data_IF_543497242268
#
_entry.id   IF_543497242268
#
_cell.length_a   1.000
_cell.length_b   1.000
_cell.length_c   1.000
_cell.angle_alpha   90.00
_cell.angle_beta   90.00
_cell.angle_gamma   90.00
#
_symmetry.space_group_name_H-M   'P 1'
#
loop_
_entity.id
_entity.type
_entity.pdbx_description
1 polymer ?
#
# COMPACT_ATOMS: atom_id res chain seq x y z
N UNK A 1 -24.25 18.51 8.49
CA UNK A 1 -24.15 18.54 7.40
C UNK A 1 -22.58 18.90 6.73
N UNK A 2 -21.73 17.90 6.19
CA UNK A 2 -20.44 18.58 5.73
C UNK A 2 -20.56 19.11 4.07
N UNK A 3 -19.68 20.26 3.96
CA UNK A 3 -19.64 20.45 2.98
C UNK A 3 -18.83 19.70 2.35
N UNK A 4 -18.97 18.95 0.80
CA UNK A 4 -17.67 18.00 0.38
C UNK A 4 -18.25 18.83 -1.05
N UNK A 5 -16.72 19.05 -1.64
CA UNK A 5 -16.29 19.19 -2.92
C UNK A 5 -15.14 18.56 -3.62
N UNK A 6 -15.57 18.28 -5.28
CA UNK A 6 -14.27 17.52 -5.76
C UNK A 6 -13.75 18.89 -6.57
N UNK A 7 -12.36 19.36 -6.01
CA UNK A 7 -11.16 20.23 -6.91
C UNK A 7 -10.27 19.94 -8.02
N UNK A 8 -10.46 20.80 -9.09
CA UNK A 8 -9.31 19.90 -9.77
C UNK A 8 -8.69 20.85 -10.49
N UNK A 9 -7.28 20.71 -10.10
CA UNK A 9 -5.84 21.51 -10.73
C UNK A 9 -5.82 21.94 -11.82
N UNK A 10 -5.29 22.81 -12.56
CA UNK A 10 -4.27 23.49 -13.32
C UNK A 10 -3.60 22.03 -14.34
N UNK A 11 -3.31 21.24 -13.41
CA UNK A 11 -2.89 19.58 -13.83
C UNK A 11 -3.95 18.54 -14.04
N UNK A 12 -5.24 18.79 -14.14
CA UNK A 12 -6.10 17.95 -14.12
C UNK A 12 -6.43 16.74 -12.79
N UNK A 13 -5.45 17.15 -11.81
CA UNK A 13 -5.44 16.03 -10.69
C UNK A 13 -6.62 16.89 -10.02
N UNK A 14 -7.34 16.24 -9.68
CA UNK A 14 -8.65 15.97 -9.01
C UNK A 14 -8.48 15.70 -7.43
N UNK A 15 -8.70 16.54 -6.15
CA UNK A 15 -8.85 16.19 -4.80
C UNK A 15 -10.32 16.63 -4.27
N UNK A 16 -10.38 15.50 -3.38
CA UNK A 16 -11.38 15.04 -2.33
C UNK A 16 -11.55 15.95 -1.33
N UNK A 17 -12.68 17.46 -1.20
CA UNK A 17 -12.42 18.36 -0.08
C UNK A 17 -13.43 17.93 0.96
N UNK A 18 -13.48 17.92 2.42
CA UNK A 18 -14.51 17.88 3.25
C UNK A 18 -14.59 19.37 4.21
N UNK A 19 -15.12 20.13 3.93
CA UNK A 19 -15.36 21.57 4.87
C UNK A 19 -14.06 22.41 5.01
N UNK A 20 -13.76 22.46 3.24
CA UNK A 20 -12.63 23.37 2.52
C UNK A 20 -11.46 22.68 3.61
N UNK A 21 -11.70 21.72 4.21
CA UNK A 21 -9.95 21.17 4.45
C UNK A 21 -9.52 20.70 3.61
N UNK A 22 -8.23 20.18 3.51
CA UNK A 22 -7.03 19.61 2.58
C UNK A 22 -7.76 17.99 2.54
N UNK A 23 -7.73 17.78 1.52
CA UNK A 23 -7.58 16.38 0.17
C UNK A 23 -7.71 15.16 1.57
N UNK A 24 -8.45 14.46 1.46
CA UNK A 24 -9.41 13.35 1.68
C UNK A 24 -9.19 12.16 1.14
N UNK A 25 -8.34 12.44 -0.21
CA UNK A 25 -7.89 11.75 -1.56
C UNK A 25 -7.89 12.62 -2.71
N UNK A 26 -7.44 11.98 -3.90
CA UNK A 26 -6.86 12.67 -5.17
C UNK A 26 -6.93 11.53 -6.28
N UNK A 27 -6.87 11.83 -7.13
CA UNK A 27 -6.72 11.50 -8.38
C UNK A 27 -4.78 11.09 -8.63
N UNK A 28 -4.30 11.63 -7.47
CA UNK A 28 -3.33 11.25 -8.05
C UNK A 28 -2.57 9.75 -7.31
N UNK A 29 -3.35 9.40 -6.42
CA UNK A 29 -3.33 8.54 -5.39
C UNK A 29 -4.00 7.16 -5.73
N UNK A 30 -4.35 7.40 -6.65
CA UNK A 30 -5.52 6.06 -7.28
C UNK A 30 -5.11 4.79 -7.22
N UNK A 31 -3.84 4.52 -7.76
CA UNK A 31 -2.96 3.67 -7.71
C UNK A 31 -2.61 3.09 -6.09
N UNK A 32 -1.73 3.83 -5.18
CA UNK A 32 -1.86 3.64 -3.91
C UNK A 32 -3.24 3.22 -3.20
N UNK A 33 -4.68 4.33 -3.62
CA UNK A 33 -5.86 3.62 -3.07
C UNK A 33 -6.26 2.15 -3.00
N UNK A 34 -5.67 1.63 -4.88
CA UNK A 34 -6.48 0.18 -5.21
C UNK A 34 -5.63 -0.41 -4.43
N UNK A 35 -4.12 -0.39 -4.17
CA UNK A 35 -2.77 -1.62 -3.49
C UNK A 35 -3.97 -1.21 -2.51
N UNK A 36 -4.14 -0.67 -1.36
CA UNK A 36 -4.26 -0.92 -0.20
C UNK A 36 -5.64 -1.99 -0.41
N UNK A 37 -6.71 -2.20 -1.06
CA UNK A 37 -7.62 -3.35 -0.92
C UNK A 37 -6.91 -4.17 -1.53
N UNK A 38 -5.94 -4.23 -2.64
CA UNK A 38 -5.60 -5.60 -3.62
C UNK A 38 -4.54 -6.50 -2.75
N UNK A 39 -3.68 -5.69 -2.02
CA UNK A 39 -2.79 -6.29 -1.22
C UNK A 39 -3.74 -7.26 -0.10
N UNK A 40 -4.44 -6.64 0.89
CA UNK A 40 -4.94 -7.89 1.43
C UNK A 40 -6.51 -8.43 1.20
N UNK A 41 -6.73 -8.44 -0.08
CA UNK A 41 -7.70 -9.42 -0.74
C UNK A 41 -6.57 -10.75 -1.11
N UNK A 42 -5.33 -10.24 -2.12
CA UNK A 42 -4.35 -11.17 -2.56
C UNK A 42 -3.66 -12.23 -1.45
N UNK A 43 -4.01 -11.49 -0.08
CA UNK A 43 -3.33 -12.50 0.81
C UNK A 43 -3.84 -13.28 1.55
N UNK A 44 -5.35 -12.87 1.15
CA UNK A 44 -6.55 -14.04 1.70
C UNK A 44 -6.45 -15.03 0.80
N UNK A 45 -6.71 -16.08 1.11
CA UNK A 45 -6.60 -17.62 0.01
C UNK A 45 -7.78 -17.56 -1.25
N UNK A 46 -8.98 -17.40 -0.22
CA UNK A 46 -10.49 -17.25 -0.90
C UNK A 46 -11.48 -16.03 -0.05
N UNK A 47 -11.05 -14.92 -0.14
CA UNK A 47 -12.35 -14.06 0.30
C UNK A 47 -13.94 -13.87 0.13
N UNK A 48 -14.89 -14.24 0.60
CA UNK A 48 -15.89 -13.97 -0.15
C UNK A 48 -16.58 -12.95 0.83
N UNK A 49 -16.51 -12.18 2.17
CA UNK A 49 -16.92 -10.96 2.35
C UNK A 49 -15.89 -9.84 2.54
N UNK A 50 -16.11 -8.82 2.59
CA UNK A 50 -15.16 -7.48 2.93
C UNK A 50 -15.70 -6.77 3.49
N UNK A 51 -15.46 -5.97 4.46
CA UNK A 51 -15.64 -4.43 5.12
C UNK A 51 -14.73 -3.76 4.99
N UNK A 52 -15.30 -2.62 4.42
CA UNK A 52 -14.23 -1.55 4.41
C UNK A 52 -15.03 -0.49 5.54
N UNK A 53 -14.12 -0.04 6.41
CA UNK A 53 -13.92 1.06 7.31
C UNK A 53 -13.33 2.38 6.74
N UNK A 54 -14.45 3.45 6.39
CA UNK A 54 -13.95 4.51 5.58
C UNK A 54 -14.15 4.27 3.58
N UNK A 55 -14.33 5.02 3.44
CA UNK A 55 -14.78 5.20 1.80
C UNK A 55 -13.72 6.01 0.97
N UNK A 56 -13.82 7.44 1.36
CA UNK A 56 -13.03 8.94 0.80
C UNK A 56 -13.29 8.63 -0.87
N UNK A 57 -11.82 8.51 -1.83
CA UNK A 57 -12.23 8.23 -2.94
C UNK A 57 -13.30 7.13 -3.93
N UNK A 58 -13.39 6.09 -2.99
CA UNK A 58 -13.99 4.87 -3.01
C UNK A 58 -13.47 4.09 -3.88
N UNK A 59 -12.14 4.53 -4.45
CA UNK A 59 -11.16 3.57 -5.37
C UNK A 59 -10.70 2.18 -4.72
N UNK A 60 -10.35 2.27 -3.09
CA UNK A 60 -9.74 0.87 -2.40
C UNK A 60 -10.92 -0.07 -2.26
N UNK A 61 -12.08 0.74 -1.77
CA UNK A 61 -13.06 -0.60 -2.60
C UNK A 61 -13.91 -1.29 -3.34
N UNK A 62 -13.88 0.16 -4.39
CA UNK A 62 -14.40 -0.57 -5.39
C UNK A 62 -13.62 -1.48 -6.88
N UNK A 63 -12.41 -1.47 -6.59
CA UNK A 63 -11.08 -2.27 -6.65
C UNK A 63 -11.27 -3.38 -5.71
N UNK A 64 -11.55 -3.77 -4.77
CA UNK A 64 -11.74 -5.08 -4.20
C UNK A 64 -13.04 -5.37 -4.61
N UNK A 65 -13.95 -4.99 -5.06
CA UNK A 65 -15.43 -5.39 -5.40
C UNK A 65 -15.28 -5.96 -6.86
N UNK A 66 -14.06 -5.47 -7.87
CA UNK A 66 -14.01 -6.12 -9.11
C UNK A 66 -13.54 -7.77 -8.74
N UNK A 67 -13.09 -8.12 -7.30
CA UNK A 67 -13.24 -9.43 -7.62
C UNK A 67 -14.44 -10.08 -7.57
N UNK A 68 -14.75 -10.87 -8.77
CA UNK A 68 -16.16 -11.86 -8.94
C UNK A 68 -16.51 -12.47 -7.81
N UNK A 69 -15.91 -12.96 -6.79
CA UNK A 69 -16.37 -13.70 -5.90
C UNK A 69 -16.48 -12.96 -4.80
N UNK A 70 -15.98 -11.80 -4.24
CA UNK A 70 -15.88 -11.19 -3.12
C UNK A 70 -17.51 -10.00 -3.16
N UNK A 71 -18.34 -9.99 -1.91
CA UNK A 71 -19.36 -8.85 -1.47
C UNK A 71 -18.43 -8.16 -0.61
N UNK A 72 -18.75 -6.57 -1.21
CA UNK A 72 -17.82 -5.72 -0.27
C UNK A 72 -18.88 -5.18 0.34
N UNK A 73 -18.97 -4.54 1.59
CA UNK A 73 -19.51 -4.01 2.27
C UNK A 73 -18.33 -2.23 2.89
N UNK A 74 -19.09 -1.66 2.25
CA UNK A 74 -17.80 0.21 2.62
C UNK A 74 -18.99 0.68 3.54
N UNK A 75 -18.00 0.88 4.87
CA UNK A 75 -18.81 2.17 5.57
C UNK A 75 -18.43 3.57 5.62
N UNK A 76 -19.14 4.41 5.72
CA UNK A 76 -18.83 6.24 5.20
C UNK A 76 -19.78 7.32 6.31
N UNK A 77 -18.90 7.74 7.13
CA UNK A 77 -19.79 8.70 8.05
C UNK A 77 -21.04 9.99 7.31
N UNK A 78 -20.35 10.08 5.90
CA UNK A 78 -20.58 11.10 5.07
C UNK A 78 -21.55 10.82 3.80
N UNK A 79 -22.54 10.98 3.91
CA UNK A 79 -23.24 10.36 2.19
C UNK A 79 -22.79 11.95 1.27
N UNK A 80 -22.35 13.03 1.35
CA UNK A 80 -21.94 13.54 0.61
C UNK A 80 -20.09 12.78 0.12
N UNK A 81 -19.53 12.17 0.67
CA UNK A 81 -18.50 11.65 0.55
C UNK A 81 -18.87 10.46 -0.38
N UNK A 82 -19.42 9.73 -0.31
CA UNK A 82 -20.19 8.59 -0.87
C UNK A 82 -20.57 8.89 -2.41
N UNK A 83 -21.67 10.05 -2.53
CA UNK A 83 -21.92 10.68 -3.64
C UNK A 83 -20.40 11.09 -5.04
N UNK A 84 -19.73 12.07 -3.93
CA UNK A 84 -18.43 12.11 -4.11
C UNK A 84 -17.16 11.28 -4.92
N UNK A 85 -17.46 10.27 -4.62
CA UNK A 85 -16.48 8.57 -4.37
C UNK A 85 -16.93 8.59 -6.12
N UNK A 86 -18.01 8.43 -6.93
CA UNK A 86 -18.58 8.29 -7.89
C UNK A 86 -17.67 8.52 -8.81
N UNK A 87 -17.18 10.21 -9.11
CA UNK A 87 -16.28 10.96 -9.88
C UNK A 87 -14.90 10.13 -10.05
N UNK A 88 -13.99 9.94 -8.90
CA UNK A 88 -12.60 9.03 -8.84
C UNK A 88 -12.98 7.68 -9.23
N UNK A 89 -13.74 6.82 -8.96
CA UNK A 89 -14.27 5.37 -8.95
C UNK A 89 -14.12 5.77 -10.92
N UNK A 90 -15.10 6.54 -11.42
CA UNK A 90 -15.31 6.68 -12.85
C UNK A 90 -13.95 6.96 -13.24
N UNK A 91 -12.95 7.67 -12.75
CA UNK A 91 -11.46 8.09 -13.36
C UNK A 91 -11.07 6.72 -13.29
N UNK A 92 -11.09 6.24 -12.14
CA UNK A 92 -10.18 4.80 -12.39
C UNK A 92 -10.31 3.64 -12.99
N UNK A 93 -11.96 3.59 -13.82
CA UNK A 93 -12.54 3.00 -14.45
C UNK A 93 -13.46 1.65 -14.07
N UNK A 94 -13.41 2.05 -12.87
CA UNK A 94 -14.28 1.17 -12.10
C UNK A 94 -15.71 1.67 -11.74
N UNK A 95 -16.69 0.67 -11.48
CA UNK A 95 -17.88 0.52 -11.79
C UNK A 95 -18.66 1.15 -10.11
N UNK A 96 -18.64 2.08 -10.41
CA UNK A 96 -19.70 2.55 -9.12
C UNK A 96 -21.21 1.96 -9.05
N UNK A 97 -21.48 1.12 -9.76
CA UNK A 97 -22.74 0.36 -9.83
C UNK A 97 -22.54 -1.05 -9.34
N UNK A 98 -21.54 -1.41 -9.40
CA UNK A 98 -21.13 -2.81 -8.79
C UNK A 98 -22.06 -3.49 -7.90
N UNK A 99 -22.91 -4.49 -8.35
CA UNK A 99 -24.12 -4.61 -7.35
C UNK A 99 -23.32 -5.52 -6.50
N UNK A 100 -21.81 -5.88 -6.44
CA UNK A 100 -21.40 -6.52 -5.05
C UNK A 100 -20.86 -5.30 -4.32
N UNK A 101 -20.79 -4.33 -4.26
CA UNK A 101 -20.31 -3.29 -3.71
C UNK A 101 -21.38 -2.62 -3.26
N UNK A 102 -21.65 -2.79 -1.15
CA UNK A 102 -22.61 -2.00 -0.64
C UNK A 102 -22.39 -0.85 -0.11
N UNK A 103 -22.69 0.47 -0.19
CA UNK A 103 -22.15 1.74 0.17
C UNK A 103 -22.91 1.85 1.05
N UNK A 104 -22.98 1.94 2.38
CA UNK A 104 -23.91 2.14 3.53
C UNK A 104 -23.14 3.84 4.61
N UNK A 105 -24.07 4.31 4.62
CA UNK A 105 -23.88 5.68 5.37
C UNK A 105 -24.25 5.46 7.20
N UNK A 106 -22.93 5.34 7.57
CA UNK A 106 -22.61 5.09 9.12
C UNK A 106 -21.54 5.28 9.77
N UNK A 107 -21.39 5.55 10.97
CA UNK A 107 -20.05 5.73 11.67
C UNK A 107 -19.65 4.24 11.98
N UNK A 108 -18.65 3.96 11.57
CA UNK A 108 -17.60 2.58 11.49
C UNK A 108 -17.25 2.24 12.21
N UNK A 109 -16.93 2.69 13.58
CA UNK A 109 -16.59 2.26 14.81
C UNK A 109 -17.88 1.77 15.65
N UNK A 110 -19.41 2.44 15.03
CA UNK A 110 -20.08 2.04 15.43
C UNK A 110 -21.00 0.84 15.18
N UNK A 111 -20.58 0.95 13.92
CA UNK A 111 -21.39 -0.25 12.51
C UNK A 111 -20.24 -1.39 12.93
N UNK A 112 -19.01 -1.41 13.32
CA UNK A 112 -18.15 -2.91 13.57
C UNK A 112 -18.87 -3.54 14.86
N UNK A 113 -18.99 -2.61 15.94
CA UNK A 113 -19.66 -2.67 17.24
C UNK A 113 -20.58 -3.79 16.86
N UNK A 114 -21.72 -3.33 16.30
CA UNK A 114 -23.35 -3.60 16.14
C UNK A 114 -23.43 -4.50 15.25
N UNK A 115 -23.01 -4.65 14.01
CA UNK A 115 -22.86 -5.76 13.27
C UNK A 115 -23.02 -6.78 13.36
N UNK A 116 -24.22 -7.63 13.12
CA UNK A 116 -23.76 -9.20 13.73
C UNK A 116 -22.84 -10.32 12.51
N UNK A 117 -22.56 -9.84 11.70
CA UNK A 117 -22.10 -10.40 10.12
C UNK A 117 -20.33 -10.51 10.63
N UNK A 118 -20.42 -11.28 9.82
CA UNK A 118 -18.28 -11.85 9.99
C UNK A 118 -17.70 -11.46 8.70
N UNK A 119 -16.89 -10.79 8.43
CA UNK A 119 -15.70 -10.22 7.28
C UNK A 119 -14.91 -11.37 7.36
N UNK A 120 -14.06 -12.23 5.79
CA UNK A 120 -12.75 -12.84 5.88
C UNK A 120 -11.91 -11.38 6.03
N UNK A 121 -12.39 -10.42 5.68
CA UNK A 121 -11.24 -9.33 5.10
C UNK A 121 -12.25 -8.22 5.63
N UNK A 122 -11.25 -7.40 6.36
CA UNK A 122 -11.37 -6.07 7.37
C UNK A 122 -10.61 -5.14 6.88
N UNK A 123 -10.72 -4.22 5.81
CA UNK A 123 -9.70 -3.12 5.92
C UNK A 123 -10.24 -1.84 6.69
N UNK A 124 -9.25 -1.18 6.90
CA UNK A 124 -9.78 -0.17 7.78
C UNK A 124 -8.58 0.66 7.02
N UNK A 125 -9.38 2.67 6.35
CA UNK A 125 -8.94 2.46 5.61
C UNK A 125 -7.82 4.39 6.36
N UNK A 126 -6.82 4.98 5.62
CA UNK A 126 -6.11 5.37 6.44
C UNK A 126 -6.30 6.98 6.80
N UNK A 127 -7.40 6.89 8.03
CA UNK A 127 -7.80 8.23 8.55
C UNK A 127 -7.20 9.21 9.05
N UNK A 128 -6.91 9.91 9.00
CA UNK A 128 -6.45 11.09 9.18
C UNK A 128 -6.23 11.60 10.61
N UNK A 129 -5.22 11.32 11.60
CA UNK A 129 -5.25 10.72 12.97
C UNK A 129 -5.71 12.13 13.95
N UNK A 130 -5.27 12.80 13.36
CA UNK A 130 -5.33 14.50 14.20
C UNK A 130 -7.07 14.93 13.76
N UNK A 131 -7.38 14.17 13.10
CA UNK A 131 -9.04 14.37 12.92
C UNK A 131 -9.92 14.38 13.98
N UNK A 132 -10.55 14.94 14.68
CA UNK A 132 -11.51 14.85 15.81
C UNK A 132 -12.13 13.65 15.56
N UNK A 133 -12.51 12.90 16.07
CA UNK A 133 -13.04 11.37 16.47
C UNK A 133 -12.14 10.13 15.65
N UNK A 134 -11.14 10.15 15.28
CA UNK A 134 -10.41 9.62 14.28
C UNK A 134 -9.46 8.69 14.92
N UNK A 135 -8.97 9.14 16.46
CA UNK A 135 -8.07 8.60 17.16
C UNK A 135 -8.88 7.28 17.85
N UNK A 136 -10.24 7.61 17.88
CA UNK A 136 -10.75 6.21 18.64
C UNK A 136 -11.01 5.21 17.62
N UNK A 137 -10.80 4.99 16.24
CA UNK A 137 -10.46 3.89 14.95
C UNK A 137 -8.79 2.77 15.38
N UNK A 138 -8.04 3.09 16.34
CA UNK A 138 -6.70 3.36 16.73
C UNK A 138 -6.58 2.93 18.17
N UNK A 139 -8.03 2.13 18.79
CA UNK A 139 -7.96 2.16 20.42
C UNK A 139 -8.38 0.12 20.21
N UNK A 140 -8.05 0.22 21.62
CA UNK A 140 -8.00 -1.68 22.27
C UNK A 140 -9.28 -2.11 21.70
N UNK A 141 -10.15 -0.88 22.18
CA UNK A 141 -11.46 -1.45 22.04
C UNK A 141 -11.88 -1.67 21.17
N UNK A 142 -11.74 -0.63 19.95
CA UNK A 142 -12.16 -1.21 18.41
C UNK A 142 -11.18 -2.02 17.66
N UNK A 143 -10.01 -2.25 18.08
CA UNK A 143 -9.14 -3.80 18.05
C UNK A 143 -9.75 -4.76 17.89
N UNK A 144 -10.55 -4.92 19.64
CA UNK A 144 -11.49 -6.02 19.65
C UNK A 144 -12.24 -5.79 19.10
N UNK A 145 -13.23 -5.04 19.13
CA UNK A 145 -14.02 -5.29 18.25
C UNK A 145 -14.23 -5.21 16.35
N UNK A 146 -13.06 -5.45 16.08
CA UNK A 146 -12.71 -5.54 14.38
C UNK A 146 -12.22 -7.01 14.77
N UNK A 147 -11.72 -7.43 15.22
CA UNK A 147 -11.59 -8.97 16.17
C UNK A 147 -12.91 -9.47 15.92
N UNK A 148 -13.44 -9.50 16.80
CA UNK A 148 -15.00 -10.11 16.80
C UNK A 148 -15.55 -10.17 15.65
N UNK A 149 -15.54 -9.37 14.55
CA UNK A 149 -16.15 -9.37 13.55
C UNK A 149 -15.15 -10.42 12.31
N UNK A 150 -14.19 -10.52 12.82
CA UNK A 150 -12.78 -11.52 11.27
C UNK A 150 -14.05 -13.41 11.40
N UNK A 151 -13.95 -13.55 9.99
CA UNK A 151 -13.92 -14.84 10.34
C UNK A 151 -13.22 -16.17 10.57
N UNK A 152 -13.27 -17.23 10.78
CA UNK A 152 -11.94 -18.03 10.99
C UNK A 152 -11.53 -18.33 9.82
N UNK A 153 -10.02 -17.54 10.02
CA UNK A 153 -8.75 -17.02 9.06
C UNK A 153 -9.29 -16.30 8.23
N UNK A 154 -10.10 -14.99 9.12
CA UNK A 154 -9.99 -13.82 8.48
C UNK A 154 -8.94 -12.66 8.68
N UNK A 155 -8.74 -11.71 7.88
CA UNK A 155 -7.63 -10.93 7.76
C UNK A 155 -8.07 -9.44 8.47
N UNK A 156 -7.38 -8.78 8.98
CA UNK A 156 -7.58 -7.54 9.09
C UNK A 156 -6.35 -6.58 8.81
N UNK A 157 -6.64 -5.62 8.09
CA UNK A 157 -5.43 -4.47 7.45
C UNK A 157 -5.59 -3.41 8.11
N UNK A 158 -4.86 -2.29 8.79
CA UNK A 158 -5.09 -1.29 9.40
C UNK A 158 -3.89 -0.37 8.55
N UNK A 159 -4.58 0.54 7.31
CA UNK A 159 -3.85 1.16 7.22
C UNK A 159 -3.47 3.00 8.03
N UNK A 160 -2.75 3.15 7.51
CA UNK A 160 -1.90 4.46 8.39
C UNK A 160 -1.10 5.10 7.34
N UNK A 161 -1.54 6.40 7.69
CA UNK A 161 -1.24 7.79 6.49
C UNK A 161 0.38 8.49 7.40
N UNK A 162 1.87 7.39 6.93
CA UNK A 162 2.91 7.64 7.62
C UNK A 162 3.28 9.04 7.55
N UNK A 163 2.95 9.82 6.34
CA UNK A 163 3.48 11.51 6.33
C UNK A 163 2.59 12.46 7.66
N UNK A 164 1.50 11.87 7.50
CA UNK A 164 0.71 12.50 8.99
C UNK A 164 0.87 11.72 10.38
N UNK A 165 1.71 10.82 10.67
CA UNK A 165 2.19 10.44 12.00
C UNK A 165 3.29 10.77 12.63
N UNK A 166 3.67 11.08 13.83
CA UNK A 166 5.16 10.94 13.83
C UNK A 166 5.64 9.43 14.62
N UNK A 167 6.79 9.11 14.76
CA UNK A 167 7.24 7.71 15.34
C UNK A 167 7.16 7.26 16.67
N UNK A 168 6.64 8.39 17.39
CA UNK A 168 5.80 8.35 18.93
C UNK A 168 4.19 7.74 18.98
N UNK A 169 3.51 8.36 17.93
CA UNK A 169 2.37 8.18 17.66
C UNK A 169 2.03 7.33 17.10
N UNK A 170 2.73 6.50 16.10
CA UNK A 170 3.13 5.15 15.16
C UNK A 170 3.35 4.44 16.23
N UNK A 171 4.39 4.15 17.52
CA UNK A 171 4.68 3.35 18.19
C UNK A 171 3.88 2.98 19.35
N UNK A 172 2.90 4.26 19.92
CA UNK A 172 1.41 3.87 19.89
C UNK A 172 0.44 2.94 19.66
N UNK A 173 0.65 3.53 18.51
CA UNK A 173 -0.57 2.56 17.59
C UNK A 173 -0.24 1.22 17.10
N UNK A 174 0.89 0.74 17.34
CA UNK A 174 1.57 -0.28 16.68
C UNK A 174 1.15 -1.53 18.28
N UNK A 175 1.81 -0.57 19.33
CA UNK A 175 1.70 -1.26 20.31
C UNK A 175 0.02 -1.83 20.64
N UNK A 176 -0.81 -1.06 20.46
CA UNK A 176 -2.03 -1.19 20.95
C UNK A 176 -2.60 -1.95 19.82
N UNK A 177 -2.39 -2.23 18.82
CA UNK A 177 -2.85 -3.10 18.15
C UNK A 177 -1.97 -4.62 18.32
N UNK A 178 -0.95 -4.43 18.45
CA UNK A 178 -0.34 -5.69 19.07
C UNK A 178 -0.90 -6.43 20.52
N UNK A 179 -1.39 -5.64 21.04
CA UNK A 179 -2.82 -5.87 22.20
C UNK A 179 -3.44 -6.67 22.04
N UNK A 180 -3.95 -6.47 20.66
CA UNK A 180 -5.07 -7.37 20.51
C UNK A 180 -4.59 -8.59 19.32
N UNK A 181 -3.61 -8.45 18.29
CA UNK A 181 -3.35 -9.31 17.49
C UNK A 181 -1.82 -9.47 17.65
N UNK A 182 -1.17 -9.80 18.67
CA UNK A 182 0.22 -10.14 18.91
C UNK A 182 1.44 -11.08 18.02
N UNK A 183 0.40 -11.61 16.87
CA UNK A 183 1.14 -12.06 15.71
C UNK A 183 0.76 -10.85 14.09
N UNK A 184 0.74 -9.98 14.61
CA UNK A 184 0.22 -8.74 13.67
C UNK A 184 2.18 -8.35 12.78
N UNK A 185 1.75 -8.54 11.40
CA UNK A 185 2.97 -7.66 10.71
C UNK A 185 2.84 -6.05 10.57
N UNK A 186 3.82 -5.61 9.85
CA UNK A 186 3.56 -3.88 9.02
C UNK A 186 4.26 -4.48 7.54
N UNK A 187 3.48 -3.35 6.60
CA UNK A 187 3.48 -3.63 4.79
C UNK A 187 3.31 -2.35 4.80
N UNK A 188 4.36 -2.18 3.56
CA UNK A 188 3.95 -0.81 2.83
C UNK A 188 2.97 -0.78 1.87
N UNK A 189 2.21 -0.30 1.22
CA UNK A 189 1.27 0.03 0.15
C UNK A 189 1.62 0.64 -1.01
N UNK A 190 2.69 1.03 -1.14
CA UNK A 190 4.27 1.58 -2.41
C UNK A 190 5.42 1.75 -1.44
N UNK A 191 5.89 2.40 -2.81
CA UNK A 191 7.39 3.19 -2.31
C UNK A 191 7.66 4.46 -2.05
N UNK A 192 6.24 5.08 -2.30
CA UNK A 192 6.09 6.40 -2.17
C UNK A 192 7.30 6.64 -0.79
N UNK A 193 7.64 7.39 -1.36
CA UNK A 193 8.11 8.69 -0.10
C UNK A 193 7.71 10.01 -0.03
N UNK A 194 7.07 10.74 -0.13
CA UNK A 194 5.95 11.55 -0.08
C UNK A 194 4.89 11.48 0.63
N UNK A 195 4.24 10.10 0.43
CA UNK A 195 2.76 10.18 0.77
C UNK A 195 3.11 8.22 1.21
N UNK A 196 3.97 8.42 2.06
CA UNK A 196 3.85 6.78 2.25
C UNK A 196 2.75 6.55 3.23
N UNK A 197 2.51 5.11 2.74
CA UNK A 197 1.01 4.27 3.85
C UNK A 197 1.69 2.64 4.11
N UNK A 198 1.14 2.96 5.36
CA UNK A 198 1.63 1.73 6.08
C UNK A 198 0.51 0.81 6.50
N UNK A 199 0.67 -0.44 6.26
CA UNK A 199 -0.10 -1.21 7.14
C UNK A 199 -0.22 -2.09 7.97
N UNK A 200 -0.63 -2.01 8.85
CA UNK A 200 -0.70 -3.14 10.40
C UNK A 200 -1.94 -4.26 9.98
N UNK A 201 -1.12 -5.47 9.50
CA UNK A 201 -1.91 -6.53 8.75
C UNK A 201 -1.93 -7.43 10.65
N UNK A 202 -3.31 -8.36 10.36
CA UNK A 202 -3.20 -9.62 10.94
C UNK A 202 -4.44 -10.65 10.66
N UNK A 203 -3.81 -12.22 10.88
CA UNK A 203 -4.73 -12.95 10.63
C UNK A 203 -5.78 -12.99 11.99
N UNK A 204 -7.06 -13.54 12.02
CA UNK A 204 -7.47 -13.35 13.68
C UNK A 204 -6.81 -14.63 13.89
N UNK A 205 -6.31 -15.98 13.52
CA UNK A 205 -5.58 -17.42 13.97
C UNK A 205 -4.58 -16.99 14.34
N UNK A 206 -3.91 -15.96 13.73
CA UNK A 206 -2.39 -15.24 14.13
C UNK A 206 -1.24 -16.89 13.13
N UNK A 207 -1.90 -17.33 12.20
CA UNK A 207 -1.34 -18.09 11.01
C UNK A 207 -0.27 -17.22 10.25
N UNK A 208 0.38 -17.90 9.57
CA UNK A 208 1.44 -17.00 8.52
C UNK A 208 0.29 -17.47 7.26
N UNK A 209 1.50 -16.98 6.17
CA UNK A 209 0.81 -16.84 4.93
C UNK A 209 1.32 -18.73 4.13
N UNK A 210 0.67 -19.20 3.39
CA UNK A 210 0.89 -20.24 2.82
C UNK A 210 1.21 -19.77 1.03
N UNK A 211 2.95 -20.20 0.91
CA UNK A 211 3.16 -19.77 -0.40
C UNK A 211 2.37 -20.35 -1.42
N UNK A 212 2.11 -21.33 -1.38
CA UNK A 212 0.83 -22.05 -2.84
C UNK A 212 -0.30 -21.29 -2.89
N UNK A 213 -0.80 -20.79 -1.91
CA UNK A 213 -2.19 -20.37 -1.76
C UNK A 213 -2.07 -19.19 -2.17
N UNK A 214 -0.80 -18.13 -1.70
CA UNK A 214 -0.73 -17.18 -2.30
C UNK A 214 -0.33 -16.87 -3.83
N UNK A 215 0.15 -17.83 -4.59
CA UNK A 215 -0.02 -18.09 -5.79
C UNK A 215 -0.75 -18.55 -6.64
N UNK A 216 -1.56 -19.58 -6.08
CA UNK A 216 -2.99 -19.78 -6.71
C UNK A 216 -4.04 -18.78 -6.70
N UNK A 217 -3.79 -17.69 -5.71
CA UNK A 217 -4.32 -16.54 -5.62
C UNK A 217 -4.30 -15.59 -6.40
N UNK A 218 -2.99 -15.23 -6.61
CA UNK A 218 -2.49 -14.57 -7.27
C UNK A 218 -2.86 -14.95 -9.54
N UNK A 219 -2.99 -15.77 -10.09
CA UNK A 219 -3.13 -16.85 -10.44
C UNK A 219 -4.49 -16.60 -10.71
N UNK A 220 -5.31 -17.12 -9.90
CA UNK A 220 -7.10 -17.67 -10.46
C UNK A 220 -7.75 -16.68 -9.96
N UNK A 221 -7.23 -15.33 -9.73
CA UNK A 221 -8.03 -13.94 -9.60
C UNK A 221 -8.49 -13.60 -10.87
N UNK A 222 -9.91 -13.19 -11.22
CA UNK A 222 -10.24 -13.13 -12.44
C UNK A 222 -11.02 -10.99 -12.09
N UNK A 223 -9.85 -10.51 -11.78
CA UNK A 223 -10.60 -8.53 -11.81
C UNK A 223 -10.31 -8.40 -13.54
N UNK A 224 -11.16 -7.22 -13.30
CA UNK A 224 -11.23 -6.57 -14.62
C UNK A 224 -9.96 -5.60 -14.81
N UNK A 225 -9.17 -5.28 -13.55
CA UNK A 225 -8.07 -4.31 -13.51
C UNK A 225 -7.06 -5.52 -12.68
N UNK A 226 -6.09 -6.08 -13.71
CA UNK A 226 -5.26 -7.28 -13.47
C UNK A 226 -3.94 -6.78 -12.32
N UNK A 227 -3.59 -7.59 -11.05
CA UNK A 227 -2.68 -6.91 -9.81
C UNK A 227 -1.57 -6.86 -10.23
N UNK A 228 -1.24 -7.24 -12.03
CA UNK A 228 0.40 -6.39 -12.30
C UNK A 228 -0.17 -5.31 -12.92
N UNK A 229 -1.54 -4.78 -13.13
CA UNK A 229 -1.34 -3.01 -13.40
C UNK A 229 -1.24 -2.50 -12.01
N UNK A 230 -1.50 -2.84 -11.08
CA UNK A 230 -0.72 -2.18 -9.90
C UNK A 230 0.40 -2.56 -9.34
N UNK A 231 0.96 -3.30 -9.94
CA UNK A 231 2.69 -3.65 -9.88
C UNK A 231 2.59 -5.04 -8.09
N UNK A 232 1.65 -5.37 -8.62
CA UNK A 232 1.80 -6.82 -7.52
C UNK A 232 1.22 -7.85 -8.74
N UNK A 233 2.93 -8.51 -9.66
CA UNK A 233 2.78 -9.07 -10.90
C UNK A 233 2.95 -10.31 -10.53
N UNK A 234 3.70 -10.99 -9.42
CA UNK A 234 4.14 -11.75 -8.75
C UNK A 234 3.62 -11.80 -7.03
N UNK A 235 4.56 -13.28 -6.83
CA UNK A 235 4.71 -13.27 -4.85
C UNK A 235 5.13 -12.25 -4.49
N UNK A 236 6.47 -12.11 -4.95
CA UNK A 236 7.84 -11.51 -4.57
C UNK A 236 7.24 -9.80 -4.39
N UNK A 237 6.35 -9.12 -5.16
CA UNK A 237 5.94 -8.14 -5.29
C UNK A 237 4.91 -7.77 -4.09
N UNK A 238 4.32 -9.26 -4.00
CA UNK A 238 2.82 -9.34 -2.82
C UNK A 238 3.23 -9.00 -1.48
N UNK A 239 4.04 -10.15 -1.28
CA UNK A 239 4.96 -10.21 0.11
C UNK A 239 6.55 -9.43 0.39
N UNK A 240 7.21 -9.08 -0.89
CA UNK A 240 7.95 -8.03 -0.72
C UNK A 240 7.46 -6.64 -0.51
N UNK A 241 5.85 -6.59 0.12
CA UNK A 241 5.52 -5.52 0.52
C UNK A 241 5.41 -5.60 1.75
N UNK A 242 6.24 -6.56 2.72
CA UNK A 242 6.01 -6.48 4.14
C UNK A 242 7.76 -5.85 4.01
N UNK A 243 7.32 -5.17 5.65
CA UNK A 243 8.51 -4.58 5.90
C UNK A 243 8.79 -5.02 7.69
N UNK A 244 7.81 -5.14 8.63
CA UNK A 244 7.95 -6.10 9.76
C UNK A 244 7.33 -7.46 10.07
N UNK A 245 8.52 -8.35 11.09
CA UNK A 245 7.49 -9.13 11.54
C UNK A 245 6.78 -8.54 12.77
N UNK A 246 6.64 -9.97 13.63
CA UNK A 246 5.71 -10.02 14.84
C UNK A 246 6.84 -9.57 15.97
N UNK A 247 8.00 -9.90 15.83
CA UNK A 247 9.48 -9.64 17.15
C UNK A 247 9.94 -8.10 16.76
N UNK A 248 10.14 -7.97 15.61
CA UNK A 248 10.42 -6.62 15.09
C UNK A 248 9.37 -5.55 15.67
N UNK A 249 8.05 -5.90 15.39
CA UNK A 249 7.09 -4.84 15.37
C UNK A 249 6.93 -4.66 16.72
N UNK A 250 6.99 -5.58 17.77
CA UNK A 250 7.04 -5.64 18.89
C UNK A 250 8.09 -5.14 19.74
N UNK A 251 9.60 -5.18 19.24
CA UNK A 251 10.62 -4.34 19.78
C UNK A 251 10.46 -2.84 19.69
N UNK A 252 10.10 -2.70 18.36
CA UNK A 252 9.72 -0.80 17.74
C UNK A 252 8.67 -0.58 18.45
N UNK A 253 7.35 -0.97 18.22
CA UNK A 253 6.40 -0.57 20.03
C UNK A 253 7.00 -0.20 21.25
N UNK A 254 8.32 -1.47 21.70
CA UNK A 254 8.22 -0.95 22.88
C UNK A 254 7.34 -0.74 23.86
N UNK A 255 7.54 0.03 24.71
CA UNK A 255 6.83 0.09 26.18
C UNK A 255 5.79 1.93 25.81
N UNK A 256 5.90 2.14 24.29
CA UNK A 256 4.80 3.09 24.22
C UNK A 256 3.55 3.14 24.71
N UNK A 257 3.12 3.90 24.97
CA UNK A 257 1.56 4.62 25.80
C UNK A 257 0.32 3.50 25.09
N UNK A 258 -0.48 2.79 25.68
CA UNK A 258 -1.46 2.18 24.96
C UNK A 258 -2.68 3.25 24.55
N UNK A 259 -3.15 3.44 23.62
CA UNK A 259 -4.26 4.08 23.00
C UNK A 259 -5.62 3.52 23.17
N UNK A 260 -5.96 3.61 24.28
CA UNK A 260 -7.86 3.29 24.56
C UNK A 260 -8.71 4.04 25.00
N UNK A 261 -10.14 3.57 25.01
CA UNK A 261 -11.40 4.92 24.96
C UNK A 261 -10.87 5.48 26.41
N UNK A 262 -10.64 5.33 27.43
CA UNK A 262 -10.56 6.03 28.74
C UNK A 262 -9.13 7.11 28.63
N UNK A 263 -8.39 6.50 27.67
CA UNK A 263 -6.87 7.35 27.47
C UNK A 263 -6.58 7.18 26.12
N UNK A 264 -6.96 8.11 25.14
CA UNK A 264 -6.75 8.56 23.46
C UNK A 264 -5.28 9.13 23.26
N UNK A 265 -4.55 8.47 23.85
CA UNK A 265 -3.05 9.06 23.30
C UNK A 265 -2.71 9.36 21.76
N UNK A 266 -3.44 9.22 21.04
CA UNK A 266 -3.29 8.92 19.93
C UNK A 266 -3.70 10.37 19.32
N UNK A 267 -5.37 10.89 20.27
CA UNK A 267 -5.74 12.20 19.54
C UNK A 267 -5.08 13.22 20.01
N UNK A 268 -4.25 13.00 21.45
CA UNK A 268 -3.30 14.29 21.62
C UNK A 268 -2.43 14.11 21.26
N UNK A 269 -1.49 13.19 20.71
CA UNK A 269 -0.19 13.36 20.11
C UNK A 269 -0.30 13.50 17.94
N UNK A 270 -1.13 13.01 17.60
CA UNK A 270 -1.41 12.98 16.46
C UNK A 270 -1.29 14.15 15.78
N UNK A 271 -1.93 15.68 16.73
CA UNK A 271 -2.07 17.09 16.07
C UNK A 271 -0.82 17.68 16.06
N UNK A 272 0.02 17.21 16.70
CA UNK A 272 1.64 17.71 17.18
C UNK A 272 1.84 17.87 15.38
N UNK A 273 2.33 16.48 14.92
CA UNK A 273 2.71 16.83 13.67
C UNK A 273 2.09 17.16 12.02
N UNK A 274 0.93 17.32 12.78
CA UNK A 274 -0.18 18.41 11.34
C UNK A 274 0.61 19.67 11.47
N UNK A 275 0.21 20.22 12.41
CA UNK A 275 1.19 21.54 12.61
C UNK A 275 2.05 22.64 12.97
N UNK A 276 3.31 21.12 13.53
CA UNK A 276 4.45 21.46 13.91
C UNK A 276 5.24 19.83 13.26
N UNK A 277 5.67 20.09 12.01
CA UNK A 277 6.19 18.71 11.44
C UNK A 277 7.67 19.09 11.46
N UNK A 278 8.37 17.90 12.56
CA UNK A 278 9.95 18.01 13.20
C UNK A 278 10.34 17.28 11.97
N UNK A 279 10.23 16.72 10.64
CA UNK A 279 10.90 16.04 9.57
C UNK A 279 9.69 15.95 8.43
N UNK A 280 10.59 15.13 7.39
CA UNK A 280 9.70 14.97 5.98
C UNK A 280 9.50 13.21 5.85
N UNK A 281 8.31 12.98 5.63
CA UNK A 281 7.43 12.05 5.66
C UNK A 281 8.84 10.77 5.00
N UNK A 282 9.90 10.94 3.80
CA UNK A 282 10.48 10.03 3.53
C UNK A 282 11.74 9.63 4.89
N UNK A 283 11.82 10.93 5.09
CA UNK A 283 13.05 10.48 6.67
C UNK A 283 12.50 9.96 7.81
N UNK A 284 11.09 9.74 7.79
CA UNK A 284 10.02 8.91 8.87
C UNK A 284 10.08 7.58 8.34
N UNK A 285 10.12 7.93 6.77
CA UNK A 285 10.04 5.85 6.64
C UNK A 285 11.13 5.54 6.53
N UNK A 286 12.36 6.06 5.92
CA UNK A 286 13.79 5.71 6.11
C UNK A 286 14.09 5.20 7.46
N UNK A 287 13.85 6.26 8.51
CA UNK A 287 14.00 5.64 9.77
C UNK A 287 13.79 4.67 10.39
N UNK A 288 12.32 4.51 10.02
CA UNK A 288 11.43 3.05 10.22
C UNK A 288 11.53 2.05 10.05
N UNK A 289 12.61 1.94 8.60
CA UNK A 289 12.91 1.29 7.74
C UNK A 289 14.33 0.38 8.43
N UNK A 290 15.32 1.54 9.21
CA UNK A 290 16.17 1.03 9.68
C UNK A 290 15.84 0.21 11.21
N UNK A 291 15.03 0.36 11.60
CA UNK A 291 14.04 0.32 13.01
C UNK A 291 13.38 -0.98 12.93
N UNK A 292 12.48 -1.85 12.04
CA UNK A 292 12.34 -3.14 11.82
C UNK A 292 12.59 -3.68 10.81
N UNK A 293 12.35 -5.09 11.01
CA UNK A 293 13.04 -6.17 9.81
C UNK A 293 12.03 -6.89 9.45
N UNK A 294 12.19 -8.46 8.51
CA UNK A 294 11.33 -9.68 8.42
C UNK A 294 12.00 -10.57 8.08
N UNK A 295 11.35 -11.66 8.58
CA UNK A 295 12.38 -12.80 8.01
C UNK A 295 11.24 -13.96 7.53
N UNK A 296 11.53 -14.63 6.71
CA UNK A 296 10.84 -15.80 5.90
C UNK A 296 10.13 -16.35 7.11
N UNK A 297 10.67 -16.99 7.64
CA UNK A 297 10.02 -17.74 9.01
C UNK A 297 9.19 -16.92 9.81
N UNK A 298 9.20 -15.61 10.25
CA UNK A 298 7.98 -14.82 10.56
C UNK A 298 6.55 -14.40 10.11
N UNK A 299 6.61 -14.59 8.49
CA UNK A 299 5.89 -14.52 7.74
C UNK A 299 4.97 -15.99 7.13
N UNK A 300 5.78 -16.54 6.44
CA UNK A 300 5.59 -17.84 5.34
C UNK A 300 5.63 -19.34 6.86
N UNK A 301 4.09 -19.81 6.67
CA UNK A 301 3.81 -21.32 6.81
C UNK A 301 4.95 -22.44 6.44
N UNK A 302 5.41 -23.32 7.16
CA UNK A 302 6.68 -24.03 7.20
C UNK A 302 6.24 -25.25 6.12
N UNK A 303 7.12 -26.17 5.84
CA UNK A 303 8.14 -25.84 4.84
C UNK A 303 7.78 -24.73 3.68
N UNK A 304 8.61 -24.11 3.62
CA UNK A 304 8.94 -23.29 2.46
C UNK A 304 10.42 -23.97 1.61
N UNK A 305 10.81 -23.20 0.18
CA UNK A 305 11.87 -23.22 -0.35
C UNK A 305 13.13 -22.58 0.15
N UNK A 306 13.86 -22.97 0.87
CA UNK A 306 14.97 -21.88 1.32
C UNK A 306 15.77 -21.32 0.05
N UNK A 307 15.64 -21.80 -0.97
CA UNK A 307 16.51 -20.77 -2.36
C UNK A 307 15.28 -19.55 -2.84
N UNK A 308 14.28 -20.00 -2.64
CA UNK A 308 13.43 -18.88 -2.82
C UNK A 308 12.98 -18.09 -1.13
N UNK A 309 13.04 -18.37 -0.35
CA UNK A 309 12.99 -17.58 0.90
C UNK A 309 14.41 -16.45 0.87
N UNK A 310 15.50 -16.72 0.46
CA UNK A 310 16.53 -16.12 0.05
C UNK A 310 16.44 -14.82 -1.19
N UNK A 311 15.33 -15.26 -2.01
CA UNK A 311 15.46 -14.36 -3.14
C UNK A 311 14.20 -13.29 -2.50
N UNK A 312 13.53 -13.65 -1.45
CA UNK A 312 12.57 -12.68 -0.88
C UNK A 312 13.21 -11.85 -0.44
N UNK A 313 14.04 -12.33 0.97
CA UNK A 313 14.74 -11.65 1.48
C UNK A 313 16.19 -10.18 0.57
N UNK A 314 16.42 -10.98 -0.33
CA UNK A 314 17.10 -9.88 -1.30
C UNK A 314 16.24 -9.35 -1.90
N UNK A 315 15.09 -9.51 -2.31
CA UNK A 315 13.76 -8.27 -2.87
C UNK A 315 13.68 -7.36 -1.85
N UNK A 316 13.68 -7.73 -0.50
CA UNK A 316 13.28 -6.76 0.99
C UNK A 316 14.39 -5.71 0.74
N UNK A 317 15.68 -6.29 0.73
CA UNK A 317 16.86 -5.33 1.06
C UNK A 317 16.53 -4.52 -0.30
N UNK A 318 16.64 -5.13 -1.43
CA UNK A 318 16.50 -4.34 -2.62
C UNK A 318 15.43 -2.97 -2.74
N UNK A 319 14.58 -3.16 -2.24
CA UNK A 319 13.51 -2.22 -1.54
C UNK A 319 13.70 -1.09 -0.87
N UNK A 320 14.02 -1.89 0.54
CA UNK A 320 14.86 -0.67 1.41
C UNK A 320 15.82 0.05 0.67
N UNK A 321 16.74 -0.38 -0.38
CA UNK A 321 17.93 0.17 -0.92
C UNK A 321 17.04 1.25 -1.84
N UNK A 322 16.23 0.78 -2.82
CA UNK A 322 15.86 1.48 -3.50
C UNK A 322 14.97 2.91 -2.59
N UNK A 323 14.30 2.88 -1.63
CA UNK A 323 13.74 3.86 -1.06
C UNK A 323 14.88 4.54 -0.33
N UNK A 324 15.81 3.92 0.09
CA UNK A 324 17.13 5.07 0.69
C UNK A 324 17.70 5.77 -0.87
N UNK A 325 17.68 5.47 -1.71
CA UNK A 325 18.47 6.03 -3.15
C UNK A 325 17.20 7.26 -3.92
N UNK A 326 15.99 6.84 -3.11
CA UNK A 326 14.98 8.02 -3.68
C UNK A 326 15.10 9.25 -2.88
N UNK A 327 15.77 9.37 -1.77
CA UNK A 327 15.69 10.14 -0.70
C UNK A 327 15.98 12.07 -1.33
N UNK A 328 17.31 11.62 -2.19
CA UNK A 328 17.63 12.58 -2.81
C UNK A 328 17.59 12.97 -4.27
N UNK A 329 16.66 12.13 -4.76
CA UNK A 329 16.45 12.71 -6.39
C UNK A 329 15.35 13.26 -6.70
N UNK A 330 15.49 14.17 -7.24
CA UNK A 330 14.94 15.34 -7.39
C UNK A 330 14.01 15.13 -8.88
N UNK A 331 12.91 14.94 -8.88
CA UNK A 331 12.22 15.17 -9.96
C UNK A 331 12.14 16.06 -10.85
N UNK A 332 12.26 15.69 -12.04
CA UNK A 332 12.73 16.62 -13.48
C UNK A 332 11.79 15.85 -14.91
N UNK A 333 11.20 16.81 -15.74
CA UNK A 333 10.68 16.28 -16.81
C UNK A 333 11.49 15.82 -18.01
N UNK A 334 13.31 16.53 -17.85
CA UNK A 334 13.99 16.13 -18.25
C UNK A 334 14.65 14.17 -18.24
N UNK A 335 14.22 13.67 -19.10
CA UNK A 335 14.91 12.33 -19.16
C UNK A 335 16.28 12.17 -19.03
N UNK A 336 16.79 13.11 -19.26
CA UNK A 336 18.30 13.37 -19.16
C UNK A 336 19.12 13.85 -18.06
N UNK A 337 18.07 14.48 -17.74
CA UNK A 337 18.81 14.98 -16.32
C UNK A 337 18.27 13.96 -15.14
N UNK A 338 16.69 13.39 -15.43
CA UNK A 338 16.64 12.08 -14.28
C UNK A 338 17.54 11.12 -14.59
N UNK A 339 17.44 10.31 -15.73
CA UNK A 339 18.83 9.22 -16.19
C UNK A 339 20.04 9.77 -15.00
N UNK A 340 20.72 10.91 -15.71
CA UNK A 340 21.86 11.11 -14.55
C UNK A 340 21.63 11.31 -13.43
N UNK A 341 20.69 11.02 -12.18
CA UNK A 341 20.32 10.51 -11.41
C UNK A 341 19.83 9.40 -10.65
N UNK A 342 19.29 8.71 -11.76
CA UNK A 342 19.04 7.35 -11.14
C UNK A 342 19.41 6.03 -11.68
N UNK A 343 20.15 6.22 -12.61
CA UNK A 343 20.56 5.43 -13.82
C UNK A 343 21.67 4.53 -13.03
N UNK A 344 22.44 4.71 -12.11
CA UNK A 344 23.20 3.66 -11.92
C UNK A 344 22.80 3.06 -10.02
N UNK A 345 21.91 4.42 -9.44
CA UNK A 345 21.50 3.55 -8.67
C UNK A 345 20.24 2.50 -8.40
N UNK A 346 19.78 3.02 -9.80
CA UNK A 346 19.00 1.91 -10.03
C UNK A 346 19.37 0.72 -10.77
N UNK A 347 19.93 0.74 -11.71
CA UNK A 347 21.20 -0.58 -11.91
C UNK A 347 21.71 -1.11 -10.65
N UNK A 348 22.03 -1.02 -9.80
CA UNK A 348 22.43 -1.03 -8.39
C UNK A 348 21.84 -1.96 -7.36
N UNK A 349 20.30 -1.70 -7.64
CA UNK A 349 19.34 -2.04 -7.10
C UNK A 349 18.92 -3.53 -7.28
N UNK A 350 18.92 -3.43 -8.63
CA UNK A 350 18.82 -4.42 -9.61
C UNK A 350 19.55 -5.90 -9.37
N UNK A 351 20.63 -5.68 -9.22
CA UNK A 351 21.89 -6.26 -8.83
C UNK A 351 21.99 -7.22 -6.91
N UNK A 352 20.90 -6.73 -6.57
CA UNK A 352 20.78 -6.86 -5.08
C UNK A 352 19.41 -7.87 -5.57
N UNK A 353 18.31 -8.03 -6.05
CA UNK A 353 17.28 -8.68 -6.44
C UNK A 353 16.68 -8.57 -8.13
N UNK A 354 16.33 -9.68 -8.70
CA UNK A 354 16.53 -9.21 -9.86
C UNK A 354 14.81 -9.37 -10.13
N UNK A 355 13.93 -9.59 -9.07
CA UNK A 355 12.81 -9.71 -9.10
C UNK A 355 12.10 -8.17 -8.68
N UNK A 356 12.82 -7.14 -8.09
CA UNK A 356 12.17 -5.89 -7.97
C UNK A 356 12.10 -5.35 -9.60
N UNK A 357 11.00 -5.08 -10.07
CA UNK A 357 10.45 -4.14 -10.80
C UNK A 357 10.69 -2.94 -10.68
N UNK A 358 10.37 -2.51 -9.68
CA UNK A 358 10.10 -0.82 -9.51
C UNK A 358 11.53 -0.16 -9.98
N UNK A 359 12.52 -0.88 -9.55
CA UNK A 359 13.78 -0.33 -10.06
C UNK A 359 14.31 -0.77 -11.64
N UNK A 360 13.67 -1.61 -12.59
CA UNK A 360 13.61 -2.19 -13.83
C UNK A 360 13.08 -1.41 -15.11
N UNK A 361 11.32 -1.04 -14.56
CA UNK A 361 10.43 -0.54 -15.02
C UNK A 361 10.68 1.34 -15.38
N UNK A 362 10.98 1.66 -14.57
CA UNK A 362 11.44 3.29 -14.63
C UNK A 362 12.82 3.37 -15.56
N UNK A 363 13.42 2.82 -15.65
CA UNK A 363 14.49 2.65 -16.33
C UNK A 363 14.30 2.54 -18.00
N UNK A 364 13.25 0.99 -18.33
CA UNK A 364 13.07 0.89 -19.26
C UNK A 364 11.50 1.83 -20.12
N UNK A 365 11.00 2.66 -19.10
CA UNK A 365 10.23 3.98 -19.77
C UNK A 365 10.77 4.85 -19.96
N UNK A 366 12.45 5.45 -19.58
CA UNK A 366 13.27 6.32 -19.61
C UNK A 366 13.62 5.75 -21.08
N UNK A 367 14.33 5.03 -21.23
CA UNK A 367 14.75 4.29 -22.62
C UNK A 367 13.47 4.37 -23.71
N UNK A 368 12.84 4.23 -23.42
CA UNK A 368 11.51 4.57 -24.69
C UNK A 368 11.55 6.38 -25.15
N UNK A 369 11.30 6.44 -23.61
CA UNK A 369 11.30 8.35 -24.11
C UNK A 369 12.37 8.92 -24.64
N UNK A 370 13.92 8.60 -24.13
CA UNK A 370 15.11 8.67 -24.97
C UNK A 370 15.36 8.13 -26.15
N UNK A 371 15.03 7.03 -26.56
CA UNK A 371 15.05 6.65 -28.38
C UNK A 371 14.26 7.31 -29.00
N UNK A 372 13.62 8.90 -28.61
CA UNK A 372 13.00 9.58 -29.63
C UNK A 372 13.90 10.94 -29.74
N UNK A 373 14.75 11.00 -28.80
CA UNK A 373 15.70 11.90 -28.62
C UNK A 373 17.44 11.75 -28.84
N UNK A 374 17.88 10.39 -28.36
CA UNK A 374 18.80 10.27 -28.58
C UNK A 374 19.16 8.18 -28.71
N UNK A 375 19.28 7.65 -29.65
CA UNK A 375 19.51 6.76 -30.36
C UNK A 375 20.84 5.95 -29.62
N UNK A 376 22.01 6.10 -29.26
CA UNK A 376 22.93 6.04 -29.25
C UNK A 376 22.85 5.59 -27.67
N UNK A 377 22.91 6.37 -27.13
CA UNK A 377 22.35 6.14 -25.42
C UNK A 377 21.46 5.68 -24.86
N UNK A 378 20.12 5.53 -25.68
CA UNK A 378 19.31 4.33 -25.27
C UNK A 378 19.78 3.21 -25.75
N UNK A 379 19.79 2.68 -26.74
CA UNK A 379 21.04 1.66 -26.88
C UNK A 379 21.85 1.31 -26.17
N UNK A 380 22.82 2.25 -25.14
CA UNK A 380 23.50 1.78 -24.17
C UNK A 380 22.70 1.21 -23.04
N UNK A 381 21.27 2.28 -22.35
CA UNK A 381 20.76 2.21 -21.35
C UNK A 381 19.80 0.70 -21.15
N UNK A 382 19.41 0.46 -22.29
CA UNK A 382 19.21 -1.16 -22.79
C UNK A 382 19.80 -2.36 -22.70
N UNK A 383 21.19 -2.24 -23.28
CA UNK A 383 22.40 -3.03 -22.96
C UNK A 383 22.78 -3.50 -21.50
N UNK A 384 22.68 -2.15 -20.81
CA UNK A 384 22.83 -2.41 -19.28
C UNK A 384 21.60 -2.85 -18.63
N UNK A 385 20.70 -2.74 -19.21
CA UNK A 385 19.20 -3.49 -18.56
C UNK A 385 19.11 -4.68 -19.14
N UNK A 386 19.73 -5.30 -20.14
CA UNK A 386 19.50 -6.20 -20.44
C UNK A 386 20.74 -7.29 -19.77
N UNK A 387 21.69 -6.90 -19.90
CA UNK A 387 23.09 -7.17 -18.85
C UNK A 387 22.77 -7.37 -17.04
N UNK A 388 21.95 -6.57 -16.44
CA UNK A 388 21.23 -6.38 -15.01
C UNK A 388 20.60 -7.56 -14.91
N UNK A 389 19.92 -7.84 -16.14
CA UNK A 389 18.42 -8.55 -15.93
C UNK A 389 18.00 -9.53 -17.36
N UNK A 390 19.04 -10.77 -17.78
CA UNK A 390 19.38 -11.19 -18.37
C UNK A 390 18.46 -11.87 -18.91
N UNK A 391 17.26 -12.58 -17.70
CA UNK A 391 15.99 -13.25 -17.79
C UNK A 391 15.44 -12.59 -18.26
N UNK A 392 14.88 -11.12 -18.12
CA UNK A 392 13.65 -10.45 -19.11
C UNK A 392 13.97 -9.84 -20.37
N UNK A 393 12.99 -10.25 -21.06
CA UNK A 393 12.93 -10.30 -22.62
C UNK A 393 12.11 -9.14 -22.97
N UNK A 394 11.89 -7.75 -22.40
CA UNK A 394 11.30 -6.47 -22.51
C UNK A 394 12.28 -5.68 -22.98
N UNK A 395 13.64 -5.88 -22.70
CA UNK A 395 15.00 -4.65 -22.53
C UNK A 395 15.39 -5.13 -24.07
N UNK A 396 15.55 -6.35 -24.01
CA UNK A 396 16.22 -7.31 -25.75
C UNK A 396 15.00 -7.33 -26.62
N UNK A 397 13.75 -6.92 -26.47
CA UNK A 397 13.01 -7.03 -27.29
C UNK A 397 12.91 -5.10 -27.88
N UNK A 398 12.72 -4.03 -26.91
CA UNK A 398 13.05 -2.90 -27.56
C UNK A 398 14.40 -2.58 -28.17
N UNK A 399 15.98 -3.47 -27.79
CA UNK A 399 16.94 -3.64 -28.68
C UNK A 399 16.78 -3.90 -30.23
N UNK A 400 15.69 -5.10 -30.66
CA UNK A 400 15.25 -5.64 -31.53
C UNK A 400 14.41 -4.27 -32.29
N UNK A 401 13.71 -3.91 -32.02
CA UNK A 401 12.47 -2.97 -32.36
C UNK A 401 13.70 -1.25 -32.96
N UNK A 402 14.59 -0.68 -32.03
CA UNK A 402 15.28 0.00 -32.67
C UNK A 402 16.13 -0.49 -33.75
N UNK A 403 17.04 -1.78 -33.35
CA UNK A 403 17.45 -2.12 -34.88
C UNK A 403 17.26 -2.65 -35.81
N UNK A 404 15.96 -2.62 -36.07
CA UNK A 404 15.17 -2.69 -37.13
C UNK A 404 14.40 -1.91 -38.16
N UNK A 405 14.48 -0.38 -37.04
CA UNK A 405 13.78 0.92 -37.27
C UNK A 405 15.33 1.64 -37.98
N UNK A 406 16.36 0.95 -37.96
CA UNK A 406 17.41 1.86 -38.64
C UNK A 406 17.51 1.23 -40.42
N UNK A 407 17.34 2.32 -41.10
CA UNK A 407 17.60 1.88 -42.62
C UNK A 407 18.69 1.00 -43.29
#
# INVERSE_FOLDING_TARGET
MAAVSVVEDTNGVASLHINNRRQEGSSATLLADARQALLPVLLHPAPRRALFLGLGTGVTASSAAEDPQLEVDAVELLPEVIDASTYFTRMFGGDARNPRLHLMTADARRFVRVTRERYDLIVSDNFHPARSGSGSLYTVEHFKAVQDRLAAGGLFCQWLPLHQLDIETLRSIARTFLTVFPSGWAMLATNSLDTPVLGLVARRDGERFDIGQVRERLTSVAMTHGPGEFGIADEFALLGSFIAGPRALARFAGNAPLNTDDHPVVAYLAPRIAYASDSLPRDRLIALLREVEISPDELLAAPHDTAWASRLVAYWAARNRFIELGRDVRPTSDVRRMLAQVREPLLSVLQISPEFRPAYDPLLRMATVLGRIDAVATRELLIELQLAQPLRLEAAQALRDISGALP
#
